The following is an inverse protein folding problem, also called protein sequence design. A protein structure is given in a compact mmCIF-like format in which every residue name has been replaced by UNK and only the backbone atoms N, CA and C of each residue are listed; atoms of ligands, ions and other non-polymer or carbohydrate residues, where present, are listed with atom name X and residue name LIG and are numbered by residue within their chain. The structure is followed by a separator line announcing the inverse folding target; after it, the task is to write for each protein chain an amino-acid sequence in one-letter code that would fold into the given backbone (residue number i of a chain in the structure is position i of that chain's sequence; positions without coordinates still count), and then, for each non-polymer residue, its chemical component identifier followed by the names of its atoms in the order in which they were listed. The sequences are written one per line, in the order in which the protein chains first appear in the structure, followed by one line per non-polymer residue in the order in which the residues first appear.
data_IF_549841198556
#
_entry.id   IF_549841198556
#
_cell.length_a   1.000
_cell.length_b   1.000
_cell.length_c   1.000
_cell.angle_alpha   90.00
_cell.angle_beta   90.00
_cell.angle_gamma   90.00
#
_symmetry.space_group_name_H-M   'P 1'
#
loop_
_entity.id
_entity.type
_entity.pdbx_description
1 polymer ?
#
# COMPACT_ATOMS: atom_id res chain seq x y z
N UNK A 1 16.94 6.41 -0.78
CA UNK A 1 16.04 5.31 -1.20
C UNK A 1 14.59 5.33 0.21
N UNK A 2 13.83 6.53 -0.17
CA UNK A 2 12.71 6.81 1.01
C UNK A 2 11.05 5.45 1.02
N UNK A 3 10.92 4.98 0.04
CA UNK A 3 10.29 4.08 -0.30
C UNK A 3 10.70 2.29 0.25
N UNK A 4 11.81 1.86 -0.31
CA UNK A 4 11.62 0.79 -0.13
C UNK A 4 11.80 -0.43 0.96
N UNK A 5 11.82 0.40 2.54
CA UNK A 5 11.76 -0.24 3.63
C UNK A 5 9.98 -0.59 3.46
N UNK A 6 8.77 0.33 3.48
CA UNK A 6 7.31 -0.18 3.21
C UNK A 6 7.49 -1.42 1.95
N UNK A 7 7.74 -1.37 0.94
CA UNK A 7 7.67 -1.98 -0.31
C UNK A 7 8.42 -3.71 -0.06
N UNK A 8 9.57 -3.94 0.66
CA UNK A 8 9.98 -5.21 1.39
C UNK A 8 9.32 -5.43 2.41
N UNK A 9 8.74 -4.83 3.50
CA UNK A 9 7.44 -5.40 4.24
C UNK A 9 6.61 -6.39 3.52
N UNK A 10 5.80 -5.17 2.37
CA UNK A 10 4.48 -5.40 1.66
C UNK A 10 4.56 -6.90 1.08
N UNK A 11 5.69 -6.78 0.25
CA UNK A 11 5.80 -7.78 -0.60
C UNK A 11 6.53 -9.15 0.21
N UNK A 12 7.31 -9.12 1.49
CA UNK A 12 7.64 -10.32 2.41
C UNK A 12 6.16 -10.45 2.64
N UNK A 13 5.46 -10.27 2.85
CA UNK A 13 3.99 -10.37 3.56
C UNK A 13 3.04 -11.04 2.53
N UNK A 14 3.10 -10.21 1.42
CA UNK A 14 2.12 -11.19 0.45
C UNK A 14 2.99 -12.56 0.16
N UNK A 15 4.12 -12.45 -0.29
CA UNK A 15 4.72 -13.54 -0.50
C UNK A 15 4.84 -14.62 0.54
N UNK A 16 4.47 -14.89 1.97
CA UNK A 16 4.25 -15.53 3.05
C UNK A 16 2.55 -15.54 2.95
N UNK A 17 1.92 -15.46 2.16
CA UNK A 17 -0.28 -15.79 2.27
C UNK A 17 0.10 -16.99 2.11
N UNK A 18 -0.60 -18.07 2.74
CA UNK A 18 -1.14 -18.98 2.43
C UNK A 18 -2.38 -19.31 0.89
N UNK A 19 -2.70 -20.03 0.87
CA UNK A 19 -1.42 -21.35 0.43
C UNK A 19 -0.35 -21.20 -0.24
N UNK A 20 1.18 -21.55 0.18
CA UNK A 20 1.97 -21.40 -0.81
C UNK A 20 1.92 -22.55 -1.86
N UNK A 21 2.35 -22.39 -2.90
CA UNK A 21 2.45 -22.68 -4.17
C UNK A 21 3.18 -24.19 -3.56
N UNK A 22 2.54 -25.40 -3.80
CA UNK A 22 3.41 -27.03 -3.23
C UNK A 22 4.20 -27.40 -4.39
N UNK A 23 5.10 -26.91 -3.93
CA UNK A 23 6.62 -27.19 -4.90
C UNK A 23 7.99 -27.18 -4.10
N UNK A 24 8.86 -27.13 -4.89
CA UNK A 24 10.49 -27.39 -4.67
C UNK A 24 11.00 -25.63 -4.60
N UNK A 25 10.23 -24.66 -4.72
CA UNK A 25 10.47 -23.22 -5.00
C UNK A 25 9.55 -22.37 -4.01
N UNK A 26 10.11 -22.01 -2.51
CA UNK A 26 9.42 -20.55 -2.14
C UNK A 26 9.91 -19.39 -2.79
N UNK A 27 9.19 -18.50 -3.14
CA UNK A 27 9.86 -17.45 -3.52
C UNK A 27 10.79 -16.75 -3.49
N UNK A 28 11.87 -16.63 -4.16
CA UNK A 28 13.35 -15.65 -4.02
C UNK A 28 12.79 -14.53 -4.14
N UNK A 29 12.58 -13.63 -3.24
CA UNK A 29 12.62 -12.12 -3.40
C UNK A 29 13.89 -11.23 -3.01
N UNK A 30 14.14 -10.51 -4.21
CA UNK A 30 15.63 -9.42 -4.54
C UNK A 30 14.47 -8.19 -4.50
N UNK A 31 15.53 -7.10 -4.33
CA UNK A 31 14.10 -5.87 -4.06
C UNK A 31 15.73 -4.90 -4.51
N UNK A 32 15.48 -4.32 -5.72
CA UNK A 32 16.26 -3.16 -5.39
C UNK A 32 16.12 -1.75 -5.71
N UNK A 33 17.18 -0.92 -4.91
CA UNK A 33 16.17 0.42 -4.21
C UNK A 33 16.66 1.63 -5.51
N UNK A 34 16.48 2.56 -5.72
CA UNK A 34 16.84 3.58 -6.21
C UNK A 34 17.40 4.85 -5.14
N UNK A 35 18.47 5.70 -5.68
CA UNK A 35 18.42 6.73 -4.45
C UNK A 35 17.74 7.47 -4.61
N UNK A 36 17.24 8.51 -3.33
CA UNK A 36 16.77 9.51 -3.33
C UNK A 36 17.06 11.30 -3.54
N UNK A 37 18.78 10.83 -3.99
CA UNK A 37 19.23 12.39 -4.43
C UNK A 37 18.73 12.61 -5.67
N UNK A 38 18.05 14.29 -6.11
CA UNK A 38 17.97 14.94 -7.08
C UNK A 38 16.87 14.24 -7.60
N UNK A 39 15.76 13.94 -6.93
CA UNK A 39 14.08 12.78 -6.91
C UNK A 39 13.56 13.87 -6.51
N UNK A 40 13.71 14.10 -5.98
CA UNK A 40 12.97 15.73 -4.73
C UNK A 40 13.67 16.27 -3.95
N UNK A 41 12.79 17.96 -3.97
CA UNK A 41 13.30 18.78 -2.70
C UNK A 41 13.27 18.16 -1.54
N UNK A 42 14.64 18.62 -0.55
CA UNK A 42 15.13 17.88 0.71
C UNK A 42 13.72 18.26 1.36
N UNK A 43 12.49 18.76 1.42
CA UNK A 43 11.74 19.40 2.34
C UNK A 43 10.12 18.51 1.89
N UNK A 44 10.55 18.30 0.84
CA UNK A 44 9.14 17.32 0.44
C UNK A 44 10.07 15.99 0.40
N UNK A 45 10.78 15.29 0.10
CA UNK A 45 11.99 14.23 0.63
C UNK A 45 11.22 14.04 2.12
N UNK A 46 11.68 14.89 2.87
CA UNK A 46 11.50 14.42 4.20
C UNK A 46 9.98 14.52 4.37
N UNK A 47 9.68 15.13 4.02
CA UNK A 47 7.80 14.59 4.30
C UNK A 47 7.49 13.33 3.91
N UNK A 48 7.57 12.97 2.39
CA UNK A 48 7.86 11.36 2.12
C UNK A 48 8.30 10.43 3.12
N UNK A 49 9.28 10.71 3.70
CA UNK A 49 9.88 9.76 4.51
C UNK A 49 8.91 9.85 5.92
N UNK A 50 8.72 11.07 6.09
CA UNK A 50 7.31 10.44 7.60
C UNK A 50 6.32 9.85 6.86
N UNK A 51 5.70 9.81 5.83
CA UNK A 51 4.54 9.54 5.65
C UNK A 51 4.82 7.79 5.09
N UNK A 52 6.29 7.79 4.66
CA UNK A 52 5.73 6.11 4.62
C UNK A 52 6.22 5.68 5.99
N UNK A 53 6.91 6.31 6.75
CA UNK A 53 7.30 5.72 7.71
C UNK A 53 6.21 5.52 8.94
N UNK A 54 4.97 6.60 8.76
CA UNK A 54 3.60 6.30 9.29
C UNK A 54 2.95 5.28 8.53
N UNK A 55 2.87 5.58 7.17
CA UNK A 55 2.01 4.07 6.19
C UNK A 55 2.98 2.56 7.16
N UNK A 56 3.96 2.97 6.92
CA UNK A 56 4.51 1.30 8.11
C UNK A 56 4.03 0.90 8.76
N UNK A 57 3.91 1.64 9.90
CA UNK A 57 3.31 1.66 11.20
C UNK A 57 1.87 1.41 11.43
N UNK A 58 1.00 2.25 10.41
CA UNK A 58 -0.06 1.61 10.13
C UNK A 58 -0.62 0.34 9.67
N UNK A 59 0.14 0.18 8.62
CA UNK A 59 0.21 -1.40 7.82
C UNK A 59 0.19 -2.24 9.41
N UNK A 60 1.04 -2.51 9.98
CA UNK A 60 1.82 -3.38 11.11
C UNK A 60 0.33 -3.16 12.46
N UNK A 61 0.26 -1.96 12.57
CA UNK A 61 -1.04 -1.76 13.46
C UNK A 61 -2.55 -2.43 13.12
N UNK A 62 -2.90 -2.60 11.66
CA UNK A 62 -4.25 -2.75 10.81
C UNK A 62 -4.48 -4.49 11.03
N UNK A 63 -5.27 -4.54 10.67
CA UNK A 63 -5.82 -6.16 10.27
C UNK A 63 -5.37 -6.35 9.42
N UNK A 64 -4.70 -5.93 8.01
CA UNK A 64 -3.90 -5.98 7.08
C UNK A 64 -2.92 -7.38 7.11
N UNK A 65 -1.55 -6.76 8.13
CA UNK A 65 -1.00 -7.45 8.62
C UNK A 65 -1.28 -9.03 9.48
N UNK A 66 -2.41 -8.87 10.09
CA UNK A 66 -2.75 -9.96 10.44
C UNK A 66 -3.81 -11.36 9.72
N UNK A 67 -3.75 -10.82 8.50
CA UNK A 67 -4.22 -11.71 7.59
C UNK A 67 -3.18 -12.63 6.71
N UNK A 68 -3.04 -14.12 7.31
CA UNK A 68 -2.04 -15.13 6.70
C UNK A 68 -2.75 -16.09 5.54
N UNK A 69 -4.03 -16.17 5.10
CA UNK A 69 -4.40 -16.65 3.66
C UNK A 69 -4.78 -15.33 2.46
N UNK A 70 -4.12 -16.15 1.40
CA UNK A 70 -5.12 -15.50 0.17
C UNK A 70 -6.36 -14.84 -0.14
N UNK A 71 -7.06 -15.80 0.48
CA UNK A 71 -8.59 -15.50 0.71
C UNK A 71 -8.77 -14.19 1.68
N UNK A 72 -8.24 -13.93 2.53
CA UNK A 72 -8.84 -13.00 3.54
C UNK A 72 -8.36 -11.66 2.74
N UNK A 73 -6.93 -11.79 1.98
CA UNK A 73 -6.90 -10.33 1.42
C UNK A 73 -7.52 -10.16 0.40
N UNK A 74 -7.62 -10.80 -0.38
CA UNK A 74 -8.97 -10.90 -1.49
C UNK A 74 -10.26 -10.35 -0.80
N UNK A 75 -10.66 -10.93 -0.10
CA UNK A 75 -12.07 -10.60 0.44
C UNK A 75 -11.53 -9.12 0.41
N UNK A 76 -11.09 -8.76 2.06
CA UNK A 76 -10.46 -7.46 2.27
C UNK A 76 -10.51 -6.44 1.17
N UNK A 77 -9.66 -6.75 0.11
CA UNK A 77 -9.54 -5.67 -1.28
C UNK A 77 -10.78 -5.73 -1.93
N UNK A 78 -11.67 -6.39 -1.62
CA UNK A 78 -13.14 -6.37 -2.53
C UNK A 78 -14.14 -5.58 -1.79
N UNK A 79 -14.04 -5.65 -0.97
CA UNK A 79 -15.34 -5.23 0.29
C UNK A 79 -15.30 -4.65 1.49
N UNK A 80 -13.49 -4.12 1.56
CA UNK A 80 -13.58 -2.69 2.90
C UNK A 80 -12.11 -2.36 2.16
N UNK A 81 -11.49 -2.07 1.30
CA UNK A 81 -10.14 -1.39 0.88
C UNK A 81 -11.23 -0.60 -0.07
N UNK A 82 -11.21 1.04 0.19
CA UNK A 82 -11.88 2.09 -0.50
C UNK A 82 -11.16 1.99 -1.71
N UNK A 83 -10.30 2.21 -2.42
CA UNK A 83 -9.86 2.02 -4.18
C UNK A 83 -11.05 1.09 -4.75
N UNK A 84 -11.52 -0.20 -3.91
CA UNK A 84 -11.69 -1.17 -5.11
C UNK A 84 -13.55 -2.04 -4.13
N UNK A 85 -13.17 -1.36 -3.15
CA UNK A 85 -15.00 -1.34 -2.50
C UNK A 85 -16.19 -0.26 -3.24
N UNK A 86 -17.37 -1.00 -3.39
CA UNK A 86 -18.27 -0.25 -4.33
C UNK A 86 -18.50 1.05 -3.34
N UNK A 87 -18.21 0.82 -1.79
CA UNK A 87 -18.83 2.19 -1.34
C UNK A 87 -17.55 3.12 -1.10
N UNK A 88 -16.20 2.60 -1.28
CA UNK A 88 -14.80 3.50 -1.86
C UNK A 88 -15.28 4.40 -2.81
N UNK A 89 -15.48 3.26 -4.00
CA UNK A 89 -15.82 3.86 -5.66
C UNK A 89 -16.89 5.21 -5.20
N UNK A 90 -18.09 5.09 -4.80
CA UNK A 90 -18.95 5.87 -4.43
C UNK A 90 -18.23 7.12 -4.02
N UNK A 91 -17.70 6.98 -2.74
CA UNK A 91 -16.84 7.66 -1.67
C UNK A 91 -16.29 8.82 -2.67
N UNK A 92 -15.65 8.65 -3.64
CA UNK A 92 -14.05 9.00 -4.63
C UNK A 92 -14.68 9.79 -5.54
N UNK A 93 -16.01 9.17 -6.00
CA UNK A 93 -16.95 10.16 -7.06
C UNK A 93 -17.43 11.01 -6.52
N UNK A 94 -18.15 11.38 -5.11
CA UNK A 94 -18.49 12.05 -4.59
C UNK A 94 -17.05 13.18 -4.05
N UNK A 95 -16.49 12.44 -3.90
CA UNK A 95 -15.34 13.84 -3.28
C UNK A 95 -14.78 14.76 -4.59
N UNK A 96 -14.68 13.51 -5.87
CA UNK A 96 -14.09 14.38 -6.97
C UNK A 96 -15.49 15.06 -7.91
N UNK A 97 -16.44 14.85 -7.24
CA UNK A 97 -17.63 15.68 -7.61
C UNK A 97 -17.77 17.25 -6.84
N UNK A 98 -17.32 17.21 -5.99
CA UNK A 98 -17.55 18.27 -4.90
C UNK A 98 -16.11 19.37 -5.04
N UNK A 99 -15.20 18.41 -5.52
CA UNK A 99 -13.64 19.07 -5.57
C UNK A 99 -13.63 20.06 -7.10
N UNK A 100 -14.83 19.61 -8.41
CA UNK A 100 -14.90 20.08 -9.37
C UNK A 100 -16.06 21.23 -9.41
N UNK A 101 -17.03 21.32 -7.78
CA UNK A 101 -17.82 22.43 -7.66
C UNK A 101 -16.83 23.60 -7.28
N UNK A 102 -16.12 23.06 -6.08
CA UNK A 102 -14.98 24.10 -5.55
C UNK A 102 -14.40 25.13 -6.45
N UNK A 103 -14.14 24.47 -7.76
CA UNK A 103 -12.85 25.58 -8.69
C UNK A 103 -13.87 26.41 -9.34
N UNK A 104 -15.52 26.56 -9.29
CA UNK A 104 -16.03 27.69 -9.96
C UNK A 104 -16.43 28.86 -9.15
N UNK A 105 -15.93 29.39 -8.16
CA UNK A 105 -15.98 30.44 -7.49
C UNK A 105 -14.76 31.48 -7.35
#
# INVERSE_FOLDING_TARGET
EFQIRRTQTIYRWLFELMPMPRGKHSYVLSFRSVDDEGALPAEVLSSRRVKEASSLRAFWAGELARMRRLEQVHQFMYTQHSAYSAQGMLSKKAMNASSAVAQTY
#
